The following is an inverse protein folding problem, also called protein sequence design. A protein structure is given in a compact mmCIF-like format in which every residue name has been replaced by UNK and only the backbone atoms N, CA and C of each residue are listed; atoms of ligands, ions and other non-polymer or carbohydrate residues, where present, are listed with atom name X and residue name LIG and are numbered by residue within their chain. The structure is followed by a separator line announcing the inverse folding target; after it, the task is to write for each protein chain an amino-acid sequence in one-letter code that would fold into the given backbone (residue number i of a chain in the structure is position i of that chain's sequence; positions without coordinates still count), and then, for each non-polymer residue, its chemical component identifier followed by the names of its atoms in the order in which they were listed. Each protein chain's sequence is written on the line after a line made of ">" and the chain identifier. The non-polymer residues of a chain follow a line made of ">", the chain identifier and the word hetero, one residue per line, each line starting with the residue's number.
data_IF_813550859191
#
_entry.id   IF_813550859191
#
_cell.length_a   1.000
_cell.length_b   1.000
_cell.length_c   1.000
_cell.angle_alpha   90.00
_cell.angle_beta   90.00
_cell.angle_gamma   90.00
#
_symmetry.space_group_name_H-M   'P 1'
#
loop_
_entity.id
_entity.type
_entity.pdbx_description
1 polymer ?
#
# COMPACT_ATOMS: atom_id res chain seq x y z
N UNK A 1 45.11 -32.13 41.13
CA UNK A 1 43.60 -33.24 40.74
C UNK A 1 42.68 -31.70 40.64
N UNK A 2 42.69 -31.09 39.29
CA UNK A 2 41.41 -29.57 39.25
C UNK A 2 41.47 -29.90 37.73
N UNK A 3 41.22 -30.53 36.63
CA UNK A 3 40.89 -30.11 35.58
C UNK A 3 39.35 -31.02 35.51
N UNK A 4 38.49 -31.22 36.46
CA UNK A 4 36.53 -31.97 35.79
C UNK A 4 36.12 -30.65 36.42
N UNK A 5 36.23 -29.88 36.94
CA UNK A 5 35.02 -28.70 36.92
C UNK A 5 34.54 -27.51 36.20
N UNK A 6 35.27 -27.23 35.20
CA UNK A 6 35.02 -26.72 33.86
C UNK A 6 34.20 -26.76 32.72
N UNK A 7 33.85 -28.62 32.60
CA UNK A 7 33.15 -29.03 31.85
C UNK A 7 31.94 -28.95 31.87
N UNK A 8 31.33 -28.53 33.27
CA UNK A 8 29.95 -28.98 33.67
C UNK A 8 29.06 -27.83 33.90
N UNK A 9 29.70 -26.48 34.05
CA UNK A 9 29.39 -25.26 33.90
C UNK A 9 28.69 -25.04 32.69
N UNK A 10 28.74 -25.10 31.63
CA UNK A 10 29.09 -24.74 30.39
C UNK A 10 28.13 -25.24 28.99
N UNK A 11 27.31 -26.67 29.81
CA UNK A 11 25.83 -27.31 29.56
C UNK A 11 24.31 -26.38 29.92
N UNK A 12 24.34 -25.43 30.61
CA UNK A 12 22.50 -24.71 30.76
C UNK A 12 22.79 -23.42 30.28
N UNK A 13 24.17 -22.94 30.27
CA UNK A 13 24.58 -21.75 29.34
C UNK A 13 23.99 -21.68 28.29
N UNK A 14 24.80 -22.91 27.27
CA UNK A 14 24.26 -22.87 25.74
C UNK A 14 22.77 -22.47 25.19
N UNK A 15 21.95 -23.68 26.01
CA UNK A 15 20.60 -23.46 25.36
C UNK A 15 20.15 -21.46 25.90
N UNK A 16 20.27 -21.48 26.97
CA UNK A 16 20.05 -20.03 27.30
C UNK A 16 20.31 -19.08 26.71
N UNK A 17 21.58 -18.78 26.24
CA UNK A 17 22.31 -18.33 24.94
C UNK A 17 21.48 -18.26 23.49
N UNK A 18 20.80 -19.90 23.51
CA UNK A 18 20.69 -19.75 21.43
C UNK A 18 19.04 -19.26 21.86
N UNK A 19 18.21 -19.19 22.93
CA UNK A 19 17.01 -18.72 23.28
C UNK A 19 17.04 -17.23 23.44
N UNK A 20 18.15 -16.66 24.23
CA UNK A 20 18.53 -15.12 23.90
C UNK A 20 19.05 -14.59 22.53
N UNK A 21 19.90 -15.26 21.15
CA UNK A 21 20.54 -15.32 20.01
C UNK A 21 18.70 -15.07 19.27
N UNK A 22 18.01 -16.46 19.44
CA UNK A 22 17.26 -16.11 18.62
C UNK A 22 15.61 -14.89 18.95
N UNK A 23 15.56 -14.55 20.22
CA UNK A 23 14.57 -13.38 20.76
C UNK A 23 15.78 -12.26 20.15
N UNK A 24 16.59 -12.10 20.37
CA UNK A 24 17.61 -10.96 20.14
C UNK A 24 16.82 -11.31 18.32
N UNK A 25 17.58 -11.91 17.60
CA UNK A 25 17.24 -11.74 16.07
C UNK A 25 15.44 -11.26 15.91
N UNK A 26 14.70 -12.06 16.90
CA UNK A 26 13.15 -11.44 16.51
C UNK A 26 12.97 -9.95 16.62
N UNK A 27 13.97 -9.56 17.76
CA UNK A 27 13.31 -8.17 17.99
C UNK A 27 13.93 -7.46 17.22
N UNK A 28 15.49 -7.98 17.00
CA UNK A 28 16.08 -7.35 15.64
C UNK A 28 14.74 -6.70 14.20
N UNK A 29 14.69 -8.48 13.44
CA UNK A 29 13.51 -8.32 12.76
C UNK A 29 12.38 -6.91 12.58
N UNK A 30 12.07 -7.50 13.88
CA UNK A 30 10.92 -6.46 14.18
C UNK A 30 11.17 -4.65 14.37
N UNK A 31 12.36 -4.39 14.59
CA UNK A 31 12.60 -3.80 14.98
C UNK A 31 13.13 -2.81 13.62
N UNK A 32 13.62 -3.35 12.71
CA UNK A 32 14.19 -3.26 11.21
C UNK A 32 12.43 -3.18 10.61
N UNK A 33 11.35 -3.73 10.58
CA UNK A 33 9.93 -3.66 10.16
C UNK A 33 9.34 -2.61 10.44
N UNK A 34 9.80 -2.27 11.35
CA UNK A 34 8.84 -1.22 12.51
C UNK A 34 9.82 0.60 11.58
N UNK A 35 11.07 0.56 11.51
CA UNK A 35 11.97 1.36 11.05
C UNK A 35 11.38 1.35 9.57
N UNK A 36 11.54 0.66 9.06
CA UNK A 36 11.40 0.64 7.21
C UNK A 36 9.75 1.04 7.03
N UNK A 37 9.18 0.63 7.76
CA UNK A 37 7.64 0.55 7.62
C UNK A 37 7.19 2.52 8.07
N UNK A 38 8.48 2.89 8.77
CA UNK A 38 8.53 4.21 9.37
C UNK A 38 7.07 4.48 10.18
N UNK A 39 6.51 3.33 10.72
CA UNK A 39 5.23 3.66 11.80
C UNK A 39 5.74 4.24 12.89
N UNK A 40 6.64 4.69 13.19
CA UNK A 40 6.93 6.21 13.99
C UNK A 40 6.61 6.92 13.48
N UNK A 41 6.42 7.88 12.30
CA UNK A 41 6.37 8.76 11.69
C UNK A 41 5.21 9.61 12.54
N UNK A 42 5.54 11.27 13.17
CA UNK A 42 4.54 11.86 13.28
C UNK A 42 3.14 11.95 12.06
N UNK A 43 2.12 12.18 13.17
CA UNK A 43 0.81 12.49 11.48
C UNK A 43 0.88 13.74 11.98
N UNK A 44 1.18 14.53 10.20
CA UNK A 44 1.24 16.35 10.43
C UNK A 44 0.06 16.70 9.30
N UNK A 45 -0.42 18.35 9.50
CA UNK A 45 -1.33 18.34 8.70
C UNK A 45 -0.76 18.57 7.58
N UNK A 46 -1.25 18.24 6.10
CA UNK A 46 -0.74 18.42 4.58
C UNK A 46 -0.01 20.00 5.00
N UNK A 47 1.09 20.42 4.04
CA UNK A 47 1.04 21.60 3.51
C UNK A 47 1.10 21.58 2.50
N UNK A 48 -0.17 22.55 2.22
CA UNK A 48 -0.67 23.32 1.33
C UNK A 48 0.07 24.63 0.70
N UNK A 49 0.99 24.14 -0.62
CA UNK A 49 1.33 25.53 -1.10
C UNK A 49 0.65 25.87 -2.43
N UNK A 50 0.09 27.01 -2.27
CA UNK A 50 -1.16 27.51 -3.43
C UNK A 50 -1.02 29.27 -3.47
N UNK A 51 -0.99 29.73 -4.85
CA UNK A 51 -0.77 31.37 -4.66
C UNK A 51 -2.63 31.78 -4.43
N UNK A 52 -2.52 32.85 -3.11
CA UNK A 52 -3.63 33.24 -2.53
C UNK A 52 -4.00 33.98 -3.91
N UNK A 53 -5.42 33.37 -4.10
CA UNK A 53 -6.56 33.75 -4.99
C UNK A 53 -8.05 33.42 -4.38
N UNK A 54 -9.16 33.88 -5.00
CA UNK A 54 -10.52 34.05 -4.47
C UNK A 54 -10.67 32.41 -4.74
N UNK A 55 -10.40 31.65 -5.91
CA UNK A 55 -10.54 30.38 -5.84
C UNK A 55 -10.02 29.39 -4.74
N UNK A 56 -8.76 29.78 -4.63
CA UNK A 56 -8.11 28.59 -3.96
C UNK A 56 -8.51 29.02 -2.03
N UNK A 57 -9.10 30.34 -1.58
CA UNK A 57 -9.69 30.08 -0.13
C UNK A 57 -10.95 29.50 -0.86
N UNK A 58 -11.65 30.09 -1.57
CA UNK A 58 -12.75 28.62 -1.40
C UNK A 58 -12.70 27.41 -1.47
N UNK A 59 -11.88 26.72 -2.26
CA UNK A 59 -11.24 25.67 -2.40
C UNK A 59 -10.90 25.37 -1.26
N UNK A 60 -10.39 25.86 -0.84
CA UNK A 60 -9.29 25.52 1.05
C UNK A 60 -10.38 26.03 1.86
N UNK A 61 -11.68 26.76 2.13
CA UNK A 61 -13.06 26.89 2.80
C UNK A 61 -14.16 25.67 2.52
N UNK A 62 -14.37 25.19 1.24
CA UNK A 62 -15.07 24.35 1.02
C UNK A 62 -14.79 22.79 1.17
N UNK A 63 -13.26 22.57 1.17
CA UNK A 63 -13.10 21.20 1.43
C UNK A 63 -12.07 20.71 2.76
N UNK A 64 -12.53 20.97 4.04
CA UNK A 64 -11.81 20.90 4.88
C UNK A 64 -10.92 20.23 4.85
N UNK A 65 -11.39 18.96 4.34
CA UNK A 65 -10.09 17.56 4.24
C UNK A 65 -9.07 17.90 3.71
N UNK A 66 -8.43 19.02 2.81
CA UNK A 66 -7.13 19.58 2.59
C UNK A 66 -6.39 19.71 3.07
N UNK A 67 -6.80 19.78 5.04
CA UNK A 67 -6.54 20.77 5.77
C UNK A 67 -6.32 20.10 6.97
N UNK A 68 -6.94 18.75 6.81
CA UNK A 68 -6.89 17.76 8.35
C UNK A 68 -5.73 17.01 8.22
N UNK A 69 -5.30 16.37 9.87
CA UNK A 69 -4.74 15.58 10.05
C UNK A 69 -5.13 14.18 8.99
N UNK A 70 -4.40 13.93 8.32
CA UNK A 70 -4.95 12.33 7.37
C UNK A 70 -4.28 11.48 8.64
N UNK A 71 -5.28 10.35 9.51
CA UNK A 71 -4.39 9.42 10.44
C UNK A 71 -5.14 8.07 9.39
N UNK A 72 -3.12 7.44 9.01
CA UNK A 72 -3.85 6.37 8.08
C UNK A 72 -3.51 5.73 9.16
N UNK A 73 -4.63 4.17 8.54
CA UNK A 73 -4.12 3.05 9.14
C UNK A 73 -2.98 2.18 9.63
N UNK A 74 -2.69 2.20 10.34
CA UNK A 74 -1.00 1.85 11.06
C UNK A 74 -0.41 0.69 9.70
N UNK A 75 -0.37 -0.56 9.67
CA UNK A 75 0.25 -1.24 8.92
C UNK A 75 0.36 -0.43 7.09
N UNK A 76 -0.80 -0.14 6.74
CA UNK A 76 -1.27 -0.59 5.53
C UNK A 76 -1.10 1.42 5.00
N UNK A 77 -1.51 2.20 5.78
CA UNK A 77 -1.87 3.45 5.21
C UNK A 77 -0.21 4.00 5.27
N UNK A 78 0.72 3.59 6.22
CA UNK A 78 1.90 4.77 6.58
C UNK A 78 3.44 4.27 5.37
N UNK A 79 2.93 3.31 4.87
CA UNK A 79 3.61 2.75 3.72
C UNK A 79 3.08 2.32 2.36
N UNK A 80 3.34 3.27 1.44
CA UNK A 80 2.33 3.52 0.19
C UNK A 80 3.04 2.57 -0.79
N UNK A 81 3.96 2.59 -0.54
CA UNK A 81 5.16 1.27 -1.32
C UNK A 81 4.78 0.56 -1.13
N UNK A 82 4.56 -0.34 0.29
CA UNK A 82 4.02 -1.78 0.52
C UNK A 82 2.83 -1.90 0.06
N UNK A 83 1.59 -0.91 -0.08
CA UNK A 83 -0.03 -0.46 -0.52
C UNK A 83 0.88 -0.77 -1.88
N UNK A 84 1.23 -0.04 -2.77
CA UNK A 84 1.38 -0.30 -4.02
C UNK A 84 1.96 -1.59 -4.65
N UNK A 85 2.86 -1.59 -4.35
CA UNK A 85 3.99 -3.49 -4.79
C UNK A 85 2.47 -4.05 -4.02
N UNK A 86 2.02 -4.35 -3.04
CA UNK A 86 1.35 -5.46 -2.51
C UNK A 86 -0.10 -5.43 -3.58
N UNK A 87 -1.05 -4.17 -3.52
CA UNK A 87 -2.02 -4.09 -4.63
C UNK A 87 -1.28 -4.35 -6.47
N UNK A 88 0.02 -3.92 -6.92
CA UNK A 88 0.16 -3.80 -7.94
C UNK A 88 0.15 -5.51 -7.98
N UNK A 89 0.64 -6.51 -7.41
CA UNK A 89 1.02 -7.86 -7.39
C UNK A 89 -0.64 -8.34 -7.11
N UNK A 90 -1.24 -8.14 -6.62
CA UNK A 90 -2.92 -8.74 -6.57
C UNK A 90 -3.42 -8.36 -7.13
N UNK A 91 -3.48 -7.10 -7.82
CA UNK A 91 -4.10 -6.70 -8.91
C UNK A 91 -3.95 -7.60 -10.71
N UNK A 92 -2.71 -7.64 -10.68
CA UNK A 92 -1.90 -8.36 -11.91
C UNK A 92 -2.51 -9.93 -11.09
N UNK A 93 -2.66 -10.22 -10.22
CA UNK A 93 -2.83 -12.09 -10.14
C UNK A 93 -4.93 -12.00 -10.78
N UNK A 94 -5.33 -11.11 -10.42
CA UNK A 94 -6.62 -11.02 -10.80
C UNK A 94 -7.34 -10.02 -11.50
N UNK A 95 -6.32 -9.78 -12.69
CA UNK A 95 -7.11 -8.43 -13.37
C UNK A 95 -7.48 -9.42 -15.05
N UNK A 96 -8.84 -8.90 -14.70
CA UNK A 96 -9.40 -9.54 -16.52
C UNK A 96 -9.23 -8.77 -17.13
N UNK A 97 -8.30 -9.79 -18.39
CA UNK A 97 -8.09 -9.71 -19.18
C UNK A 97 -9.13 -9.13 -20.19
N UNK A 98 -9.71 -7.93 -20.48
CA UNK A 98 -10.62 -7.83 -21.19
C UNK A 98 -10.31 -8.34 -22.64
N UNK A 99 -11.32 -8.93 -23.03
CA UNK A 99 -10.86 -9.76 -24.58
C UNK A 99 -12.08 -8.31 -25.31
N UNK A 100 -11.36 -7.22 -26.28
CA UNK A 100 -11.89 -6.37 -26.65
C UNK A 100 -12.07 -6.96 -28.16
N UNK A 101 -13.60 -7.05 -28.95
CA UNK A 101 -13.67 -7.36 -29.93
C UNK A 101 -13.55 -5.96 -30.66
N UNK A 102 -12.52 -5.36 -31.62
CA UNK A 102 -12.23 -4.76 -32.74
C UNK A 102 -13.70 -4.87 -33.95
N UNK A 103 -13.55 -3.49 -33.91
CA UNK A 103 -14.74 -2.80 -34.66
C UNK A 103 -14.06 -1.88 -35.30
N UNK A 104 -14.97 -2.09 -36.62
CA UNK A 104 -14.23 -0.81 -37.73
C UNK A 104 -15.64 -0.22 -38.33
N UNK A 105 -16.01 1.02 -37.91
CA UNK A 105 -17.15 1.79 -38.51
C UNK A 105 -16.49 2.67 -39.90
N UNK A 106 -17.50 2.59 -41.04
CA UNK A 106 -17.20 4.24 -42.01
C UNK A 106 -18.13 5.42 -41.76
N UNK A 107 -16.95 6.37 -41.77
CA UNK A 107 -17.57 7.30 -41.19
C UNK A 107 -18.34 7.75 -42.40
N UNK A 108 -19.29 9.23 -42.41
CA UNK A 108 -19.78 9.63 -43.56
C UNK A 108 -18.64 10.74 -44.75
N UNK A 109 -17.53 10.91 -44.36
CA UNK A 109 -16.67 11.56 -44.85
C UNK A 109 -15.91 10.58 -45.68
N UNK A 110 -15.86 9.15 -45.02
CA UNK A 110 -15.01 8.56 -45.65
C UNK A 110 -13.60 7.59 -44.61
N UNK A 111 -13.44 8.29 -43.58
CA UNK A 111 -12.58 7.70 -42.50
C UNK A 111 -13.31 6.52 -41.90
N UNK A 112 -12.24 5.93 -41.70
CA UNK A 112 -12.58 4.31 -40.41
C UNK A 112 -12.52 5.16 -39.51
N UNK A 113 -13.53 4.97 -38.28
CA UNK A 113 -13.43 4.44 -37.12
C UNK A 113 -12.63 3.33 -36.69
N UNK A 114 -12.12 3.41 -35.51
CA UNK A 114 -11.25 2.02 -35.25
C UNK A 114 -11.72 1.88 -33.77
N UNK A 115 -12.02 0.71 -32.95
CA UNK A 115 -12.65 1.07 -31.75
C UNK A 115 -12.51 -0.59 -31.04
N UNK A 116 -12.16 -0.66 -29.78
CA UNK A 116 -12.12 -2.01 -29.27
C UNK A 116 -13.60 -2.50 -28.79
N UNK A 117 -14.23 -2.90 -28.13
CA UNK A 117 -15.61 -3.86 -27.94
C UNK A 117 -15.30 -4.20 -26.96
N UNK A 118 -15.73 -3.91 -25.56
CA UNK A 118 -15.34 -4.88 -24.42
C UNK A 118 -16.71 -4.95 -23.79
N UNK A 119 -17.46 -6.36 -23.52
CA UNK A 119 -18.41 -6.51 -22.98
C UNK A 119 -18.45 -6.95 -21.69
N UNK A 120 -19.53 -6.54 -20.70
CA UNK A 120 -19.09 -6.55 -19.70
C UNK A 120 -19.42 -8.47 -19.35
N UNK A 121 -18.27 -8.57 -17.69
CA UNK A 121 -18.16 -10.36 -17.97
C UNK A 121 -19.01 -10.68 -16.74
N UNK A 122 -20.12 -9.85 -16.26
CA UNK A 122 -21.66 -10.14 -15.79
C UNK A 122 -22.29 -8.77 -14.99
N UNK A 123 -23.53 -9.01 -14.94
CA UNK A 123 -24.40 -8.00 -14.18
C UNK A 123 -24.14 -7.54 -13.01
N UNK A 124 -23.73 -5.95 -12.82
CA UNK A 124 -23.39 -5.44 -11.89
C UNK A 124 -24.29 -5.36 -10.29
N UNK A 125 -23.71 -6.52 -9.24
CA UNK A 125 -24.63 -6.42 -8.30
C UNK A 125 -25.19 -5.50 -7.48
N UNK A 126 -24.44 -4.25 -8.26
CA UNK A 126 -25.15 -2.98 -7.23
C UNK A 126 -26.14 -2.16 -7.99
N UNK A 127 -27.31 -2.16 -7.84
CA UNK A 127 -27.88 -0.91 -8.51
C UNK A 127 -27.91 0.39 -7.83
N UNK A 128 -26.55 1.39 -8.26
CA UNK A 128 -26.39 2.29 -7.73
C UNK A 128 -25.55 3.24 -9.11
N UNK A 129 -26.41 3.66 -9.83
CA UNK A 129 -25.98 4.64 -11.02
C UNK A 129 -24.47 5.25 -10.32
N UNK A 130 -23.63 4.99 -11.63
CA UNK A 130 -22.50 6.04 -11.56
C UNK A 130 -23.04 7.49 -12.00
N UNK A 131 -23.68 8.16 -11.35
CA UNK A 131 -23.79 9.87 -12.03
C UNK A 131 -22.69 10.34 -12.25
N UNK A 132 -22.55 10.66 -13.70
CA UNK A 132 -21.70 11.58 -14.37
C UNK A 132 -21.22 12.92 -13.94
#
# INVERSE_FOLDING_TARGET
>A
MSTLQDADTLGPELPAMFDGVKLAAMATVLYVLVRCLNLSSRVEPPRVTCQDTALSRHLLRSCPLLTKVYVPPLLWGKSGHLQTVLYGKMGRIRTPTPRGARKFLLMPDGATATFDLFEALGEHKTGGEPSA
#
